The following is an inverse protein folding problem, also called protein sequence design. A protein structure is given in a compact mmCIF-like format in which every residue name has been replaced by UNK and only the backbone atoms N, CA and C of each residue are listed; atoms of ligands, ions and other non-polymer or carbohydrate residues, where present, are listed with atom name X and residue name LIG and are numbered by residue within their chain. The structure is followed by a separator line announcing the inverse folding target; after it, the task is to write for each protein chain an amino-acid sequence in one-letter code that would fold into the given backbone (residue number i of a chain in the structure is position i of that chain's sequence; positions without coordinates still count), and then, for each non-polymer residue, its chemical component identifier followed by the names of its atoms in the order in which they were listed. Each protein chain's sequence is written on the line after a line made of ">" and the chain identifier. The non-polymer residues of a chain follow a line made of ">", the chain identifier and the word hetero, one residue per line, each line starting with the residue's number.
data_IF_386906678275
#
_entry.id   IF_386906678275
#
_cell.length_a   1.000
_cell.length_b   1.000
_cell.length_c   1.000
_cell.angle_alpha   90.00
_cell.angle_beta   90.00
_cell.angle_gamma   90.00
#
_symmetry.space_group_name_H-M   'P 1'
#
loop_
_entity.id
_entity.type
_entity.pdbx_description
1 polymer ?
#
# COMPACT_ATOMS: atom_id res chain seq x y z
N UNK A 1 -4.82 -10.58 -0.15
CA UNK A 1 -5.60 -9.41 0.92
C UNK A 1 -4.61 -9.54 1.78
N UNK A 2 -4.31 -7.97 1.79
CA UNK A 2 -3.97 -7.23 2.98
C UNK A 2 -4.33 -7.04 4.53
N UNK A 3 -3.16 -6.47 5.18
CA UNK A 3 -3.91 -6.83 6.45
C UNK A 3 -2.84 -5.61 7.72
N UNK A 4 -3.69 -4.76 8.03
CA UNK A 4 -3.17 -4.06 9.35
C UNK A 4 -2.90 -4.56 10.69
N UNK A 5 -1.93 -4.10 11.71
CA UNK A 5 -2.00 -4.41 12.72
C UNK A 5 -1.92 -3.47 13.60
N UNK A 6 -2.90 -3.15 14.25
CA UNK A 6 -2.79 -2.30 15.18
C UNK A 6 -2.70 -2.57 16.71
N UNK A 7 -2.17 -1.45 17.42
CA UNK A 7 -2.03 -1.04 19.04
C UNK A 7 -3.12 -0.56 20.10
N UNK A 8 -2.86 -0.53 21.01
CA UNK A 8 -3.45 -0.28 22.04
C UNK A 8 -3.88 1.45 21.88
N UNK A 9 -3.43 1.88 20.48
CA UNK A 9 -4.11 3.37 20.91
C UNK A 9 -4.45 3.49 19.17
N UNK A 10 -5.08 2.61 18.51
CA UNK A 10 -5.49 2.32 17.34
C UNK A 10 -3.85 2.91 16.34
N UNK A 11 -3.34 3.14 16.32
CA UNK A 11 -1.95 3.20 15.64
C UNK A 11 -1.52 1.66 15.15
N UNK A 12 -1.47 2.32 14.03
CA UNK A 12 -0.68 0.89 12.85
C UNK A 12 0.69 1.02 13.62
N UNK A 13 0.77 -0.95 13.79
CA UNK A 13 2.26 -1.23 14.51
C UNK A 13 3.07 -2.27 13.46
N UNK A 14 2.09 -3.04 12.55
CA UNK A 14 2.94 -3.58 11.39
C UNK A 14 1.65 -3.84 9.98
N UNK A 15 2.09 -4.26 9.35
CA UNK A 15 1.63 -4.58 7.90
C UNK A 15 1.42 -6.17 7.53
N UNK A 16 0.41 -6.99 7.16
CA UNK A 16 0.89 -8.15 6.32
C UNK A 16 0.39 -8.05 5.52
N UNK A 17 1.00 -8.65 4.20
CA UNK A 17 0.91 -7.99 2.72
C UNK A 17 0.92 -9.29 1.84
N UNK A 18 0.22 -9.41 1.28
CA UNK A 18 -0.13 -10.47 -0.05
C UNK A 18 1.22 -10.13 -0.56
N UNK A 19 2.08 -11.12 -0.63
CA UNK A 19 3.79 -10.72 -1.80
C UNK A 19 2.97 -10.74 -3.11
N UNK A 20 1.85 -11.77 -3.43
CA UNK A 20 1.57 -12.14 -5.18
C UNK A 20 0.61 -10.97 -5.13
N UNK A 21 0.52 -10.27 -4.77
CA UNK A 21 -0.74 -8.97 -4.63
C UNK A 21 0.01 -7.59 -4.47
N UNK A 22 1.59 -7.70 -4.20
CA UNK A 22 2.01 -6.26 -3.57
C UNK A 22 2.67 -5.47 -4.82
N UNK A 23 3.08 -6.18 -6.36
CA UNK A 23 3.55 -5.15 -7.14
C UNK A 23 4.49 -3.99 -7.48
N UNK A 24 4.17 -2.82 -7.51
CA UNK A 24 4.76 -1.38 -7.45
C UNK A 24 4.20 -0.93 -5.83
N UNK A 25 3.51 -1.58 -5.34
CA UNK A 25 2.70 -1.26 -4.09
C UNK A 25 3.41 -1.39 -3.02
N UNK A 26 4.67 -2.10 -2.82
CA UNK A 26 5.50 -2.24 -1.44
C UNK A 26 6.32 -1.31 -1.38
N UNK A 27 6.31 0.00 -2.22
CA UNK A 27 7.33 0.74 -2.22
C UNK A 27 6.32 1.81 -1.67
N UNK A 28 5.07 2.04 -2.05
CA UNK A 28 4.22 3.00 -1.23
C UNK A 28 3.87 3.05 0.28
N UNK A 29 4.59 1.17 1.00
CA UNK A 29 3.93 0.75 1.85
C UNK A 29 5.57 1.25 2.44
N UNK A 30 6.64 0.81 1.73
CA UNK A 30 7.87 1.01 2.56
C UNK A 30 8.33 3.03 3.03
N UNK A 31 7.86 3.19 1.86
CA UNK A 31 7.60 4.91 2.36
C UNK A 31 7.24 5.27 3.85
N UNK A 32 5.83 5.12 3.46
CA UNK A 32 4.75 5.22 4.63
C UNK A 32 5.33 4.49 5.82
N UNK A 33 6.14 3.30 5.55
CA UNK A 33 6.61 2.87 6.74
C UNK A 33 7.71 4.28 7.34
N UNK A 34 8.34 4.43 6.75
CA UNK A 34 9.32 5.81 6.93
C UNK A 34 8.95 6.63 7.68
N UNK A 35 8.04 7.38 7.31
CA UNK A 35 7.23 8.47 8.03
C UNK A 35 6.82 8.04 9.28
N UNK A 36 6.27 6.72 8.95
CA UNK A 36 4.98 6.65 10.56
C UNK A 36 6.09 5.99 11.35
N UNK A 37 7.49 5.02 11.45
CA UNK A 37 8.18 3.66 12.00
C UNK A 37 9.42 4.71 12.43
N UNK A 38 9.97 4.89 13.47
CA UNK A 38 11.26 5.57 13.80
C UNK A 38 12.29 4.15 13.61
N UNK A 39 11.88 2.87 13.06
CA UNK A 39 12.13 1.77 13.05
C UNK A 39 11.59 0.84 12.86
N UNK A 40 11.83 -0.48 11.73
CA UNK A 40 10.65 -1.67 11.49
C UNK A 40 11.95 -2.28 10.52
N UNK A 41 11.55 -3.81 10.69
CA UNK A 41 11.66 -5.12 9.92
C UNK A 41 11.21 -5.32 8.97
N UNK A 42 11.52 -5.89 8.12
CA UNK A 42 10.46 -6.13 6.98
C UNK A 42 11.19 -8.43 6.84
N UNK A 43 9.95 -8.86 6.47
CA UNK A 43 10.07 -10.33 6.94
C UNK A 43 9.22 -11.31 5.60
N UNK A 44 9.90 -11.57 4.95
CA UNK A 44 8.93 -12.76 4.20
C UNK A 44 8.86 -14.26 4.52
N UNK A 45 7.40 -14.74 4.93
CA UNK A 45 7.40 -15.61 5.20
C UNK A 45 5.80 -16.01 4.55
N UNK A 46 5.65 -17.29 4.60
CA UNK A 46 4.15 -17.97 4.13
C UNK A 46 3.57 -17.66 3.02
N UNK A 47 3.98 -16.87 2.08
CA UNK A 47 3.70 -16.12 1.02
C UNK A 47 2.94 -14.36 1.11
N UNK A 48 3.49 -13.76 1.95
CA UNK A 48 3.26 -12.66 2.72
C UNK A 48 4.67 -12.18 3.25
N UNK A 49 4.49 -10.34 2.96
CA UNK A 49 5.82 -9.82 3.54
C UNK A 49 4.92 -9.12 5.05
N UNK A 50 5.65 -9.35 5.75
CA UNK A 50 5.48 -8.74 7.49
C UNK A 50 6.10 -7.64 7.79
N UNK A 51 5.76 -6.31 7.87
CA UNK A 51 6.03 -5.14 8.37
C UNK A 51 5.99 -5.35 9.46
N UNK A 52 7.00 -4.93 10.79
CA UNK A 52 6.42 -4.54 11.91
C UNK A 52 7.42 -3.82 12.50
N UNK A 53 6.48 -2.75 13.38
CA UNK A 53 7.62 -1.54 14.29
C UNK A 53 8.36 -2.19 15.05
N UNK A 54 9.79 -1.86 15.47
CA UNK A 54 10.84 -2.34 16.11
C UNK A 54 10.09 -1.64 17.43
N UNK A 55 9.47 -0.80 17.64
CA UNK A 55 8.76 -0.22 19.06
C UNK A 55 7.88 -1.33 19.54
N UNK A 56 7.38 -2.24 18.95
CA UNK A 56 6.01 -3.41 19.70
C UNK A 56 7.48 -4.00 20.65
N UNK A 57 6.64 -3.91 21.89
CA UNK A 57 6.77 -5.21 22.70
C UNK A 57 6.21 -6.28 21.93
N UNK A 58 6.56 -7.34 22.38
CA UNK A 58 5.80 -9.12 21.99
C UNK A 58 4.42 -9.21 22.61
N UNK A 59 4.61 -8.72 23.43
CA UNK A 59 3.15 -8.65 24.65
C UNK A 59 1.87 -7.70 24.21
N UNK A 60 2.24 -7.10 23.46
CA UNK A 60 1.39 -5.86 23.12
C UNK A 60 -0.31 -6.33 22.13
N UNK A 61 -0.92 -6.58 23.15
CA UNK A 61 -2.09 -6.51 22.49
C UNK A 61 -2.96 -6.12 21.16
N UNK A 62 -2.56 -6.49 19.88
CA UNK A 62 -2.47 -5.94 18.85
C UNK A 62 -4.07 -6.72 17.57
N UNK A 63 -4.79 -5.96 17.51
CA UNK A 63 -5.77 -6.05 16.72
C UNK A 63 -5.57 -6.66 15.03
N UNK A 64 -6.07 -7.39 14.41
CA UNK A 64 -5.38 -7.92 13.03
C UNK A 64 -6.91 -7.74 12.16
N UNK A 65 -6.46 -6.32 11.13
CA UNK A 65 -7.89 -5.84 10.53
C UNK A 65 -7.75 -5.98 9.12
N UNK A 66 -8.56 -6.24 7.96
CA UNK A 66 -8.22 -5.73 6.52
C UNK A 66 -7.52 -4.26 6.70
N UNK A 67 -6.74 -4.39 5.38
CA UNK A 67 -6.40 -2.82 5.08
C UNK A 67 -7.12 -2.11 4.44
N UNK A 68 -7.70 -1.27 4.64
CA UNK A 68 -9.23 -0.10 4.01
C UNK A 68 -8.04 0.95 3.65
N UNK A 69 -8.54 0.66 1.72
CA UNK A 69 -7.85 1.77 1.33
C UNK A 69 -7.78 3.35 1.12
N UNK A 70 -8.66 3.68 2.21
CA UNK A 70 -8.71 5.46 2.32
C UNK A 70 -8.68 5.99 3.50
N UNK A 71 -8.04 5.14 4.56
CA UNK A 71 -8.14 5.39 5.65
C UNK A 71 -7.03 5.76 6.23
N UNK A 72 -5.76 5.06 6.29
CA UNK A 72 -4.99 4.37 6.59
C UNK A 72 -3.57 5.28 6.17
N UNK A 73 -3.77 6.44 5.14
CA UNK A 73 -2.60 7.18 4.28
C UNK A 73 -1.63 5.99 3.33
N UNK A 74 -2.52 4.53 3.45
CA UNK A 74 -1.62 3.63 3.19
C UNK A 74 -1.82 3.75 1.10
N UNK A 75 -2.98 3.67 0.58
CA UNK A 75 -3.52 3.89 -0.73
C UNK A 75 -3.38 2.96 -1.33
N UNK A 76 -3.54 1.91 -0.81
CA UNK A 76 -3.51 0.44 -1.01
C UNK A 76 -5.22 0.00 -1.60
N UNK A 77 -5.52 0.30 -3.06
CA UNK A 77 -6.86 -0.10 -3.58
C UNK A 77 -6.86 -1.36 -3.39
N UNK A 78 -8.13 -1.66 -2.75
CA UNK A 78 -8.37 -3.55 -2.16
C UNK A 78 -9.15 -3.61 -3.73
N UNK A 79 -9.95 -2.78 -4.53
CA UNK A 79 -10.24 -2.89 -5.63
C UNK A 79 -9.02 -3.47 -6.97
N UNK A 80 -10.07 -4.84 -7.44
CA UNK A 80 -9.03 -5.13 -8.09
C UNK A 80 -8.78 -4.22 -9.25
N UNK A 81 -7.32 -3.47 -9.64
CA UNK A 81 -6.79 -2.69 -10.17
C UNK A 81 -7.71 -2.75 -11.98
N UNK A 82 -8.45 -2.76 -12.50
CA UNK A 82 -9.26 -2.25 -13.40
C UNK A 82 -8.36 -1.24 -13.86
N UNK A 83 -7.77 -1.19 -14.95
CA UNK A 83 -6.69 -0.83 -15.71
C UNK A 83 -8.15 -0.45 -16.51
N UNK A 84 -8.60 1.40 -16.13
CA UNK A 84 -9.26 1.85 -17.14
C UNK A 84 -8.77 2.47 -18.35
N UNK A 85 -8.70 1.31 -19.56
CA UNK A 85 -8.63 1.79 -20.64
C UNK A 85 -9.00 2.86 -20.76
N UNK A 86 -8.30 4.33 -21.45
CA UNK A 86 -8.41 5.94 -22.80
C UNK A 86 -9.83 5.62 -22.48
N UNK A 87 -9.70 6.89 -22.19
CA UNK A 87 -11.28 7.73 -22.42
C UNK A 87 -10.39 9.13 -21.99
N UNK A 88 -10.57 10.05 -23.44
CA UNK A 88 -11.13 11.15 -23.75
C UNK A 88 -10.30 12.41 -22.71
N UNK A 89 -8.70 12.68 -23.91
CA UNK A 89 -8.35 13.93 -23.60
C UNK A 89 -9.06 14.80 -24.63
N UNK A 90 -10.07 15.68 -24.76
CA UNK A 90 -10.26 16.50 -25.95
C UNK A 90 -9.29 17.87 -24.90
N UNK A 91 -8.29 18.35 -25.55
CA UNK A 91 -7.67 19.47 -25.83
C UNK A 91 -6.61 19.97 -27.03
N UNK A 92 -7.54 20.53 -28.01
CA UNK A 92 -6.51 22.04 -28.54
C UNK A 92 -5.50 21.64 -29.57
N UNK A 93 -6.17 22.05 -31.03
CA UNK A 93 -5.47 22.84 -32.43
C UNK A 93 -4.08 23.08 -32.31
N UNK A 94 -2.91 21.99 -33.13
CA UNK A 94 -2.46 22.69 -34.43
C UNK A 94 -2.24 22.18 -35.59
N UNK A 95 -2.16 22.63 -36.72
CA UNK A 95 -2.40 22.23 -37.61
C UNK A 95 -1.47 21.81 -39.21
N UNK A 96 -1.58 21.07 -39.74
CA UNK A 96 -0.68 20.99 -41.27
C UNK A 96 0.84 20.87 -41.45
N UNK A 97 1.32 20.42 -42.56
CA UNK A 97 1.00 19.18 -43.74
C UNK A 97 1.62 18.13 -44.26
N UNK A 98 1.47 17.35 -45.22
CA UNK A 98 2.02 16.57 -46.11
C UNK A 98 1.97 14.79 -45.78
N UNK A 99 1.65 13.63 -46.53
CA UNK A 99 1.65 13.80 -48.07
C UNK A 99 0.97 12.24 -48.68
N UNK A 100 0.28 12.44 -49.66
CA UNK A 100 0.38 11.47 -50.78
C UNK A 100 -0.94 11.80 -51.61
#
# INVERSE_FOLDING_TARGET
>A
MHYCFRGENDHVVGLQLNADQLGQEIYKILDWADENFSSYSVEQEDGYVHLRSSALKEEAEVHKEPLKGTGDGLGMSDEPSEASQDGDHDDGSAAEPAML
#
